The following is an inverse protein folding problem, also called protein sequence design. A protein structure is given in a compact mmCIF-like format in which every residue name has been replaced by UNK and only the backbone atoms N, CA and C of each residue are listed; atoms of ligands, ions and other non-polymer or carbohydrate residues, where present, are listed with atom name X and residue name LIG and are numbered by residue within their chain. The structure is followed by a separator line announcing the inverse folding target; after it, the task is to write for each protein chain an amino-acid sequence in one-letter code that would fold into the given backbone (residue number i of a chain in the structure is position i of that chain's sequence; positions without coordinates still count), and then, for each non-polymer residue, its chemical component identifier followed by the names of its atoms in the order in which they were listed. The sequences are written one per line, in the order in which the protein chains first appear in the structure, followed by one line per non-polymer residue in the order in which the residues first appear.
data_IF_802998022721
#
_entry.id   IF_802998022721
#
_cell.length_a   1.000
_cell.length_b   1.000
_cell.length_c   1.000
_cell.angle_alpha   90.00
_cell.angle_beta   90.00
_cell.angle_gamma   90.00
#
_symmetry.space_group_name_H-M   'P 1'
#
loop_
_entity.id
_entity.type
_entity.pdbx_description
1 polymer ?
#
# COMPACT_ATOMS: atom_id res chain seq x y z
N UNK A 1 -24.64 80.86 -0.41
CA UNK A 1 -24.00 80.49 -2.27
C UNK A 1 -23.29 79.23 -2.06
N UNK A 2 -23.99 78.20 -3.16
CA UNK A 2 -23.47 77.40 -3.93
C UNK A 2 -22.19 76.59 -3.35
N UNK A 3 -22.48 75.32 -3.29
CA UNK A 3 -21.87 74.07 -4.40
C UNK A 3 -20.56 73.82 -3.80
N UNK A 4 -20.66 72.46 -3.01
CA UNK A 4 -20.32 71.33 -3.80
C UNK A 4 -18.83 70.57 -4.04
N UNK A 5 -18.30 69.50 -3.45
CA UNK A 5 -17.25 68.76 -4.48
C UNK A 5 -15.86 68.85 -3.29
N UNK A 6 -15.30 68.10 -3.35
CA UNK A 6 -14.81 66.19 -3.54
C UNK A 6 -14.42 65.45 -2.20
N UNK A 7 -14.58 64.44 -2.42
CA UNK A 7 -13.66 63.40 -1.30
C UNK A 7 -12.42 63.12 -2.68
N UNK A 8 -11.01 63.58 -1.81
CA UNK A 8 -9.85 62.86 -2.94
C UNK A 8 -8.99 62.87 -1.91
N UNK A 9 -8.48 61.67 -1.88
CA UNK A 9 -7.08 60.94 -1.50
C UNK A 9 -6.79 60.22 -0.34
N UNK A 10 -7.40 58.90 -0.42
CA UNK A 10 -6.75 57.66 -0.15
C UNK A 10 -6.40 57.05 -0.99
N UNK A 11 -5.87 56.92 -1.96
CA UNK A 11 -5.38 56.10 -2.90
C UNK A 11 -3.89 56.38 -3.54
N UNK A 12 -3.16 56.41 -2.80
CA UNK A 12 -1.92 56.49 -3.48
C UNK A 12 -0.63 55.29 -3.03
N UNK A 13 -1.12 53.98 -2.66
CA UNK A 13 -0.30 53.16 -2.58
C UNK A 13 -0.63 51.93 -3.38
N UNK A 14 -1.35 51.94 -4.50
CA UNK A 14 -1.73 50.97 -5.50
C UNK A 14 -1.47 51.39 -6.62
N UNK A 15 -0.83 52.00 -7.57
CA UNK A 15 -0.37 52.34 -8.35
C UNK A 15 1.36 52.96 -8.64
N UNK A 16 2.02 51.85 -8.29
CA UNK A 16 3.21 51.44 -8.66
C UNK A 16 3.77 50.07 -8.48
N UNK A 17 3.10 49.35 -9.03
CA UNK A 17 3.42 47.91 -9.29
C UNK A 17 2.82 47.59 -11.37
N UNK A 18 1.77 48.65 -11.49
CA UNK A 18 1.48 48.49 -13.15
C UNK A 18 2.17 49.37 -14.23
N UNK A 19 3.76 49.34 -14.28
CA UNK A 19 4.37 49.74 -15.43
C UNK A 19 5.74 48.75 -15.28
N UNK A 20 5.90 47.59 -15.64
CA UNK A 20 7.52 47.17 -15.85
C UNK A 20 7.39 45.71 -16.51
N UNK A 21 6.07 45.54 -17.23
CA UNK A 21 6.30 44.13 -18.13
C UNK A 21 5.77 44.77 -19.79
N UNK A 22 6.67 45.57 -20.21
CA UNK A 22 6.80 45.66 -21.52
C UNK A 22 7.73 45.18 -21.93
N UNK A 23 8.45 44.10 -21.95
CA UNK A 23 9.54 43.66 -22.86
C UNK A 23 9.69 41.55 -22.34
N UNK A 24 8.36 41.02 -22.92
CA UNK A 24 8.45 39.53 -23.48
C UNK A 24 7.56 39.60 -24.64
N UNK A 25 8.37 39.00 -25.82
CA UNK A 25 7.64 39.04 -27.14
C UNK A 25 6.48 37.84 -26.88
N UNK A 26 5.84 37.57 -27.56
CA UNK A 26 5.08 36.72 -28.03
C UNK A 26 5.16 35.33 -27.88
N UNK A 27 5.12 33.95 -27.12
CA UNK A 27 4.40 33.11 -27.32
C UNK A 27 3.74 32.52 -27.73
N UNK A 28 3.36 32.37 -29.43
CA UNK A 28 2.08 32.02 -29.50
C UNK A 28 1.71 30.69 -28.48
N UNK A 29 -0.24 31.41 -28.56
CA UNK A 29 -0.94 30.20 -27.65
C UNK A 29 -0.50 28.88 -28.86
N UNK A 30 0.27 28.13 -28.30
CA UNK A 30 0.14 26.59 -29.13
C UNK A 30 -1.59 26.24 -29.00
N UNK A 31 -2.52 26.37 -29.75
CA UNK A 31 -3.43 25.49 -29.11
C UNK A 31 -3.62 24.05 -28.81
N UNK A 32 -3.63 23.34 -27.75
CA UNK A 32 -3.47 22.02 -27.49
C UNK A 32 -4.23 21.44 -28.71
N UNK A 33 -3.23 20.63 -29.36
CA UNK A 33 -4.57 19.14 -30.77
C UNK A 33 -4.60 18.25 -29.33
N UNK A 34 -5.14 18.46 -28.06
CA UNK A 34 -5.25 17.45 -27.68
C UNK A 34 -6.98 17.00 -28.30
N UNK A 35 -6.74 16.32 -29.03
CA UNK A 35 -7.80 15.19 -29.25
C UNK A 35 -7.80 14.28 -28.15
N UNK A 36 -8.99 13.58 -27.87
CA UNK A 36 -8.78 12.28 -26.75
C UNK A 36 -8.74 11.22 -27.68
N UNK A 37 -7.53 11.04 -27.82
CA UNK A 37 -7.17 9.53 -28.53
C UNK A 37 -7.16 8.57 -27.55
N UNK A 38 -8.33 7.53 -27.79
CA UNK A 38 -8.51 6.55 -27.02
C UNK A 38 -7.09 5.82 -26.32
N UNK A 39 -7.74 5.68 -24.80
CA UNK A 39 -6.86 4.93 -23.90
C UNK A 39 -5.13 5.41 -23.67
N UNK A 40 -5.09 5.45 -22.16
CA UNK A 40 -3.77 5.48 -21.75
C UNK A 40 -2.82 4.95 -22.88
N UNK A 41 -1.55 5.24 -22.82
CA UNK A 41 -0.72 3.77 -23.83
C UNK A 41 -0.98 2.66 -22.99
N UNK A 42 -1.14 1.87 -23.80
CA UNK A 42 -1.16 0.43 -23.01
C UNK A 42 -0.25 -0.13 -22.56
N UNK A 43 0.23 0.30 -21.13
CA UNK A 43 1.53 -0.82 -20.29
C UNK A 43 1.37 -2.41 -20.98
N UNK A 44 2.48 -2.32 -21.56
CA UNK A 44 3.00 -3.75 -21.72
C UNK A 44 3.81 -4.37 -20.84
N UNK A 45 3.17 -6.04 -21.02
CA UNK A 45 4.06 -6.67 -19.73
C UNK A 45 5.51 -6.65 -20.41
N UNK A 46 6.58 -6.21 -19.19
CA UNK A 46 7.96 -6.73 -19.19
C UNK A 46 7.73 -8.07 -18.98
N UNK A 47 9.08 -9.09 -19.45
CA UNK A 47 9.48 -10.59 -18.92
C UNK A 47 9.14 -10.89 -17.10
N UNK A 48 8.29 -11.38 -16.90
CA UNK A 48 8.30 -11.61 -15.23
C UNK A 48 9.41 -12.54 -15.05
N UNK A 49 9.40 -12.83 -13.38
CA UNK A 49 10.14 -13.79 -12.96
C UNK A 49 9.91 -15.24 -13.37
N UNK A 50 10.65 -16.02 -13.42
CA UNK A 50 10.07 -17.61 -14.19
C UNK A 50 9.62 -18.33 -13.14
N UNK A 51 8.76 -19.29 -13.03
CA UNK A 51 8.22 -19.84 -11.93
C UNK A 51 9.10 -20.75 -10.64
N UNK A 52 10.63 -21.18 -11.22
CA UNK A 52 11.45 -21.61 -10.77
C UNK A 52 12.22 -20.29 -9.68
N UNK A 53 11.77 -19.14 -9.84
CA UNK A 53 12.29 -18.25 -8.83
C UNK A 53 11.24 -17.60 -7.92
N UNK A 54 10.13 -18.61 -7.87
CA UNK A 54 9.38 -18.02 -6.47
C UNK A 54 9.05 -19.03 -5.58
N UNK A 55 8.89 -18.32 -4.11
CA UNK A 55 8.75 -18.98 -3.36
C UNK A 55 7.24 -18.33 -2.96
N UNK A 56 7.08 -19.50 -1.46
CA UNK A 56 6.03 -18.55 -0.03
C UNK A 56 6.35 -19.05 0.99
N UNK A 57 6.49 -17.59 1.66
CA UNK A 57 6.72 -17.07 3.02
C UNK A 57 5.77 -15.97 3.76
N UNK A 58 5.51 -16.46 4.92
CA UNK A 58 4.01 -15.22 5.23
C UNK A 58 3.12 -15.33 4.86
N UNK A 59 2.17 -14.58 5.58
CA UNK A 59 0.73 -14.73 4.63
C UNK A 59 -0.21 -13.16 5.11
N UNK A 60 -0.58 -12.75 3.98
CA UNK A 60 -1.07 -11.29 3.94
C UNK A 60 -2.56 -11.04 3.02
N UNK A 61 -3.63 -10.38 3.34
CA UNK A 61 -4.83 -10.18 2.64
C UNK A 61 -4.36 -9.87 1.36
N UNK A 62 -4.81 -10.65 0.53
CA UNK A 62 -4.80 -10.48 -0.76
C UNK A 62 -5.98 -10.51 -1.80
N UNK A 63 -6.94 -11.55 -2.22
CA UNK A 63 -8.06 -12.05 -2.63
C UNK A 63 -9.47 -11.53 -1.91
N UNK A 64 -10.56 -10.97 -2.55
CA UNK A 64 -11.99 -10.82 -1.75
C UNK A 64 -12.71 -12.10 -1.47
N UNK A 65 -13.04 -12.17 -0.10
CA UNK A 65 -13.90 -12.96 0.16
C UNK A 65 -15.02 -13.82 -0.58
N UNK A 66 -15.54 -14.90 -0.33
CA UNK A 66 -16.51 -14.42 -1.06
C UNK A 66 -17.47 -13.72 -0.05
N UNK A 67 -19.36 -13.80 -0.77
CA UNK A 67 -19.88 -12.67 -0.01
C UNK A 67 -20.61 -13.41 1.43
N UNK A 68 -20.52 -14.80 1.57
CA UNK A 68 -21.23 -14.91 2.80
C UNK A 68 -19.97 -15.03 3.91
N UNK A 69 -18.69 -14.92 3.80
CA UNK A 69 -18.15 -14.31 5.03
C UNK A 69 -18.74 -13.22 5.71
N UNK A 70 -19.04 -12.62 5.14
CA UNK A 70 -19.61 -10.95 5.38
C UNK A 70 -20.87 -11.40 6.38
N UNK A 71 -21.03 -12.46 6.02
CA UNK A 71 -22.71 -12.63 6.79
C UNK A 71 -22.04 -13.53 8.13
N UNK A 72 -21.48 -14.06 8.32
CA UNK A 72 -20.95 -15.34 8.94
C UNK A 72 -20.26 -14.29 9.82
N UNK A 73 -19.67 -13.56 9.60
CA UNK A 73 -19.12 -12.41 10.50
C UNK A 73 -20.07 -11.13 11.41
N UNK A 74 -21.18 -11.34 10.88
CA UNK A 74 -22.05 -10.20 11.24
C UNK A 74 -22.57 -9.95 12.31
N UNK A 75 -22.12 -10.93 13.61
CA UNK A 75 -22.64 -10.71 15.25
C UNK A 75 -20.89 -10.69 15.82
N UNK A 76 -20.32 -10.86 14.69
CA UNK A 76 -18.69 -10.57 16.11
C UNK A 76 -18.70 -9.21 16.06
N UNK A 77 -18.58 -8.95 17.40
CA UNK A 77 -18.80 -7.39 18.35
C UNK A 77 -17.52 -7.98 19.29
N UNK A 78 -16.45 -6.41 19.02
CA UNK A 78 -15.35 -6.24 19.26
C UNK A 78 -15.59 -5.28 20.68
N UNK A 79 -14.97 -5.53 21.87
CA UNK A 79 -14.95 -4.62 22.88
C UNK A 79 -14.01 -3.67 22.84
N UNK A 80 -14.07 -2.62 22.98
CA UNK A 80 -12.94 -1.68 22.25
C UNK A 80 -12.15 -1.45 23.33
N UNK A 81 -13.20 -1.51 24.06
CA UNK A 81 -12.07 -1.17 25.96
C UNK A 81 -11.60 -1.82 26.32
N UNK A 82 -12.29 -3.25 26.32
CA UNK A 82 -12.08 -4.43 27.42
C UNK A 82 -10.59 -5.43 26.43
N UNK A 83 -10.82 -5.29 24.75
CA UNK A 83 -10.26 -5.86 24.19
C UNK A 83 -11.11 -7.39 23.74
N UNK A 84 -12.12 -7.78 24.47
CA UNK A 84 -12.99 -9.19 24.53
C UNK A 84 -13.53 -8.93 23.16
N UNK A 85 -13.85 -10.25 22.30
CA UNK A 85 -14.72 -10.67 21.03
C UNK A 85 -15.44 -11.76 21.63
N UNK A 86 -16.79 -12.04 20.97
CA UNK A 86 -17.41 -12.57 20.96
C UNK A 86 -17.05 -13.96 20.25
N UNK A 87 -17.23 -15.13 20.24
CA UNK A 87 -16.71 -16.19 19.83
C UNK A 87 -18.12 -16.18 19.48
N UNK A 88 -18.14 -16.94 17.96
CA UNK A 88 -19.81 -17.41 17.88
C UNK A 88 -19.40 -18.69 16.70
N UNK A 89 -20.20 -20.01 17.43
CA UNK A 89 -20.04 -20.99 17.15
C UNK A 89 -21.32 -22.07 16.88
N UNK A 90 -21.32 -22.27 15.75
CA UNK A 90 -22.66 -22.88 14.51
C UNK A 90 -22.59 -24.43 14.50
N UNK A 91 -23.60 -25.31 14.74
CA UNK A 91 -23.25 -26.83 14.49
C UNK A 91 -23.51 -26.76 12.98
N UNK A 92 -22.83 -27.35 12.43
CA UNK A 92 -22.67 -28.28 10.85
C UNK A 92 -23.80 -29.54 11.09
N UNK A 93 -24.77 -29.56 10.16
CA UNK A 93 -25.45 -30.99 10.42
C UNK A 93 -25.83 -31.67 9.28
N UNK A 94 -25.93 -32.93 8.83
CA UNK A 94 -26.25 -33.15 7.55
C UNK A 94 -27.61 -33.72 7.41
N UNK A 95 -28.32 -33.93 6.24
CA UNK A 95 -29.85 -34.40 5.70
C UNK A 95 -30.71 -34.78 6.74
N UNK A 96 -29.66 -35.72 7.39
CA UNK A 96 -30.71 -36.12 8.67
C UNK A 96 -31.06 -35.56 10.06
N UNK A 97 -30.20 -34.21 9.69
CA UNK A 97 -30.13 -33.36 11.08
C UNK A 97 -28.91 -33.79 12.39
N UNK A 98 -28.07 -34.38 12.06
CA UNK A 98 -27.20 -35.04 13.04
C UNK A 98 -26.06 -34.11 12.83
N UNK A 99 -25.03 -33.65 13.99
CA UNK A 99 -24.32 -32.80 14.07
C UNK A 99 -23.28 -33.91 13.63
N UNK A 100 -22.43 -32.92 12.31
CA UNK A 100 -21.58 -33.71 11.62
C UNK A 100 -19.96 -32.90 11.90
N UNK A 101 -20.30 -32.06 12.14
CA UNK A 101 -19.29 -30.65 12.21
C UNK A 101 -20.00 -29.41 13.17
N UNK A 102 -18.79 -28.30 13.39
CA UNK A 102 -19.18 -26.92 13.11
C UNK A 102 -18.10 -25.92 12.86
N UNK A 103 -18.58 -24.69 12.65
CA UNK A 103 -17.83 -23.53 12.45
C UNK A 103 -17.61 -22.47 13.78
N UNK A 104 -16.67 -22.27 14.16
CA UNK A 104 -16.29 -21.26 14.89
C UNK A 104 -15.56 -19.62 14.15
N UNK A 105 -16.21 -18.66 14.71
CA UNK A 105 -15.89 -17.48 14.51
C UNK A 105 -15.38 -16.71 15.21
N UNK A 106 -14.29 -16.19 15.16
CA UNK A 106 -13.52 -14.94 16.19
C UNK A 106 -13.13 -13.97 16.01
N UNK A 107 -12.13 -13.56 16.26
CA UNK A 107 -11.11 -11.60 15.81
C UNK A 107 -10.35 -11.99 16.75
N UNK A 108 -9.53 -11.84 15.90
CA UNK A 108 -8.24 -11.96 16.36
C UNK A 108 -7.31 -10.30 16.80
N UNK A 109 -7.45 -9.68 17.77
CA UNK A 109 -6.79 -8.88 18.10
C UNK A 109 -5.45 -8.40 17.71
N UNK A 110 -4.79 -8.75 17.48
CA UNK A 110 -3.01 -9.12 17.82
C UNK A 110 -2.58 -9.13 16.15
N UNK A 111 -3.50 -9.26 15.50
CA UNK A 111 -3.10 -8.98 13.69
C UNK A 111 -4.22 -8.52 13.09
N UNK A 112 -5.79 -7.68 13.52
CA UNK A 112 -6.56 -7.71 13.18
C UNK A 112 -7.64 -8.27 12.55
N UNK A 113 -7.34 -9.82 12.06
CA UNK A 113 -7.89 -11.21 11.36
C UNK A 113 -9.39 -11.29 12.14
N UNK A 114 -10.57 -11.96 10.95
CA UNK A 114 -11.04 -12.22 11.56
C UNK A 114 -11.14 -13.56 10.89
N UNK A 115 -11.25 -14.73 12.20
CA UNK A 115 -10.56 -16.33 11.97
C UNK A 115 -12.23 -17.03 12.23
N UNK A 116 -12.02 -17.59 10.71
CA UNK A 116 -13.40 -18.82 10.77
C UNK A 116 -12.76 -20.02 10.73
N UNK A 117 -12.85 -20.61 11.76
CA UNK A 117 -12.54 -22.49 11.85
C UNK A 117 -13.73 -23.19 11.62
N UNK A 118 -13.39 -24.09 10.14
CA UNK A 118 -14.65 -24.81 10.22
C UNK A 118 -14.18 -26.47 10.76
N UNK A 119 -14.78 -27.02 11.69
CA UNK A 119 -14.54 -28.63 11.83
C UNK A 119 -15.20 -29.27 11.48
N UNK A 120 -14.89 -30.10 9.96
CA UNK A 120 -15.95 -31.14 10.31
C UNK A 120 -15.30 -32.33 9.61
N UNK A 121 -16.19 -33.73 10.47
CA UNK A 121 -15.92 -35.22 9.99
C UNK A 121 -13.96 -35.09 11.02
N UNK A 122 -13.92 -34.63 11.84
CA UNK A 122 -12.74 -34.66 12.65
C UNK A 122 -11.35 -34.05 12.15
N UNK A 123 -11.87 -33.25 11.25
CA UNK A 123 -10.44 -32.27 10.14
C UNK A 123 -10.90 -30.56 10.49
N UNK A 124 -10.14 -30.32 10.93
CA UNK A 124 -10.22 -28.26 11.36
C UNK A 124 -9.64 -27.49 10.36
N UNK A 125 -10.01 -26.79 9.14
CA UNK A 125 -9.75 -25.71 8.59
C UNK A 125 -9.68 -24.55 9.32
N UNK A 126 -8.14 -23.62 9.10
CA UNK A 126 -8.90 -22.82 9.97
C UNK A 126 -8.52 -21.35 8.42
N UNK A 127 -9.34 -20.21 8.78
CA UNK A 127 -9.28 -19.78 7.41
C UNK A 127 -8.98 -17.88 7.87
N UNK A 128 -8.22 -17.24 7.79
CA UNK A 128 -8.39 -15.81 8.50
C UNK A 128 -8.61 -14.84 6.66
N UNK A 129 -9.51 -13.52 7.59
CA UNK A 129 -9.91 -12.74 6.53
C UNK A 129 -9.12 -10.88 7.28
N UNK A 130 -8.93 -9.99 6.56
CA UNK A 130 -8.96 -8.78 6.85
C UNK A 130 -10.18 -8.28 6.29
N UNK A 131 -10.57 -6.70 7.03
CA UNK A 131 -11.91 -6.28 6.72
C UNK A 131 -11.31 -5.16 6.15
N UNK A 132 -12.01 -4.58 5.17
CA UNK A 132 -11.36 -3.39 4.96
C UNK A 132 -12.69 -2.51 3.91
N UNK A 133 -13.20 -1.46 4.80
CA UNK A 133 -14.38 -0.73 4.52
C UNK A 133 -15.56 -2.01 4.82
N UNK A 134 -16.75 -2.13 3.71
CA UNK A 134 -17.27 -3.34 3.86
C UNK A 134 -17.24 -4.82 3.11
N UNK A 135 -15.72 -5.22 2.57
CA UNK A 135 -15.61 -6.33 2.25
C UNK A 135 -14.36 -7.02 2.77
N UNK A 136 -14.34 -8.08 3.09
CA UNK A 136 -13.04 -9.08 3.44
C UNK A 136 -12.40 -9.65 2.54
N UNK A 137 -11.38 -9.70 3.09
CA UNK A 137 -9.97 -10.29 2.35
C UNK A 137 -9.47 -11.64 2.57
N UNK A 138 -9.69 -12.58 1.66
CA UNK A 138 -8.64 -13.80 2.40
C UNK A 138 -6.62 -13.46 2.56
N UNK A 139 -6.68 -13.78 3.78
CA UNK A 139 -5.13 -13.90 4.17
C UNK A 139 -5.06 -15.14 3.65
N UNK A 140 -3.93 -15.01 2.72
CA UNK A 140 -3.25 -16.34 2.00
C UNK A 140 -1.70 -15.57 1.81
N UNK A 141 -1.11 -17.25 1.61
CA UNK A 141 0.49 -16.31 1.56
C UNK A 141 1.60 -15.53 0.48
N UNK A 142 2.15 -15.20 0.85
CA UNK A 142 2.59 -14.39 0.25
C UNK A 142 3.89 -14.86 -0.64
N UNK A 143 3.17 -14.83 -2.02
CA UNK A 143 4.59 -15.10 -3.38
C UNK A 143 5.68 -13.88 -3.45
N UNK A 144 7.06 -14.64 -3.37
CA UNK A 144 7.85 -13.57 -3.65
C UNK A 144 9.03 -14.12 -4.20
N UNK A 145 9.15 -13.18 -5.26
CA UNK A 145 10.88 -12.84 -6.09
C UNK A 145 12.01 -13.33 -5.31
N UNK A 146 12.40 -14.57 -5.92
CA UNK A 146 14.07 -14.70 -5.22
C UNK A 146 14.98 -13.37 -6.26
N UNK A 147 15.38 -12.38 -5.95
CA UNK A 147 16.06 -11.60 -5.98
C UNK A 147 17.58 -12.06 -6.50
N UNK A 148 18.06 -12.83 -5.15
CA UNK A 148 19.70 -13.14 -5.18
C UNK A 148 19.67 -14.38 -3.94
N UNK A 149 20.16 -15.11 -4.49
CA UNK A 149 21.08 -16.39 -3.37
C UNK A 149 22.33 -15.79 -2.72
N UNK A 150 22.34 -15.86 -1.77
CA UNK A 150 23.36 -15.34 -0.71
C UNK A 150 23.81 -16.16 0.21
N UNK A 151 23.45 -17.63 -0.39
CA UNK A 151 24.36 -18.78 0.22
C UNK A 151 23.28 -19.55 1.18
N UNK A 152 23.22 -19.10 2.53
CA UNK A 152 22.26 -19.46 3.43
C UNK A 152 21.15 -18.59 3.62
N UNK A 153 20.85 -17.72 2.54
CA UNK A 153 19.22 -17.22 2.66
C UNK A 153 19.22 -16.80 1.68
N UNK A 154 18.05 -16.15 1.41
CA UNK A 154 17.63 -15.38 -0.20
C UNK A 154 17.23 -13.86 0.09
N UNK A 155 17.45 -13.18 -0.69
CA UNK A 155 16.85 -11.36 -1.11
C UNK A 155 15.34 -11.83 -1.83
N UNK A 156 14.17 -11.26 -1.05
CA UNK A 156 13.50 -11.58 -2.13
C UNK A 156 12.72 -10.04 -1.52
N UNK A 157 11.39 -9.74 -2.68
CA UNK A 157 10.70 -9.28 -3.32
C UNK A 157 9.75 -9.15 -2.98
N UNK A 158 8.49 -9.25 -2.66
CA UNK A 158 7.21 -8.88 -2.79
C UNK A 158 6.91 -9.40 -4.44
N UNK A 159 6.10 -10.32 -5.08
CA UNK A 159 5.56 -10.83 -6.21
C UNK A 159 4.85 -9.45 -6.53
N UNK A 160 3.84 -9.36 -5.95
CA UNK A 160 2.62 -8.05 -6.03
C UNK A 160 2.77 -6.78 -4.92
N UNK A 161 2.62 -6.08 -4.71
CA UNK A 161 1.88 -4.60 -4.29
C UNK A 161 0.79 -4.97 -3.08
N UNK A 162 1.37 -5.06 -1.68
CA UNK A 162 0.62 -5.63 -1.00
C UNK A 162 -0.62 -4.87 -0.29
N UNK A 163 -0.27 -3.71 -0.17
CA UNK A 163 -0.79 -2.54 0.68
C UNK A 163 -0.75 -1.09 0.03
N UNK A 164 -1.51 -0.10 0.61
CA UNK A 164 -1.36 0.79 0.68
C UNK A 164 -0.86 1.63 1.88
N UNK A 165 0.09 2.18 1.48
CA UNK A 165 0.95 3.25 2.82
C UNK A 165 1.68 4.12 2.48
N UNK A 166 1.40 5.43 2.77
CA UNK A 166 2.10 6.80 2.55
C UNK A 166 3.86 6.38 3.03
N UNK A 167 5.22 6.93 2.74
CA UNK A 167 6.18 7.09 3.19
C UNK A 167 5.57 8.17 4.93
N UNK A 168 5.37 8.59 4.90
CA UNK A 168 4.96 9.66 5.78
C UNK A 168 3.90 9.80 6.06
N UNK A 169 2.69 9.94 6.99
CA UNK A 169 1.26 9.75 7.29
C UNK A 169 1.25 11.14 7.34
N UNK A 170 2.26 12.28 7.45
CA UNK A 170 2.09 14.02 6.63
C UNK A 170 2.59 14.49 5.91
N UNK A 171 2.65 15.65 5.36
CA UNK A 171 2.91 15.98 3.74
C UNK A 171 3.87 16.65 4.69
N UNK A 172 5.16 16.43 3.97
CA UNK A 172 6.59 17.15 4.54
C UNK A 172 7.24 16.08 4.25
N UNK A 173 8.60 17.08 4.74
CA UNK A 173 9.82 16.61 4.43
C UNK A 173 10.56 15.19 5.71
N UNK A 174 11.37 14.39 5.24
CA UNK A 174 11.91 13.17 5.87
C UNK A 174 12.43 12.53 5.24
N UNK A 175 12.99 11.38 6.05
CA UNK A 175 13.96 10.52 5.77
C UNK A 175 13.46 9.28 6.06
N UNK A 176 13.76 8.08 5.98
CA UNK A 176 13.85 6.51 5.51
C UNK A 176 13.36 6.37 7.31
N UNK A 177 14.36 7.15 8.19
CA UNK A 177 14.70 6.80 9.68
C UNK A 177 13.37 7.22 10.06
N UNK A 178 12.62 8.84 9.29
CA UNK A 178 11.56 9.16 9.79
C UNK A 178 10.46 8.65 9.58
N UNK A 179 10.31 7.35 8.67
CA UNK A 179 9.24 6.83 7.93
C UNK A 179 8.15 5.97 8.76
N UNK A 180 6.78 6.77 8.69
CA UNK A 180 5.72 5.33 9.42
C UNK A 180 5.55 4.79 8.12
N UNK A 181 6.02 4.35 7.24
CA UNK A 181 5.81 3.12 6.56
C UNK A 181 6.94 2.54 7.41
N UNK A 182 8.23 2.62 7.15
CA UNK A 182 9.27 1.65 7.60
C UNK A 182 8.42 1.33 9.27
N UNK A 183 8.15 2.29 10.13
CA UNK A 183 7.61 1.52 11.81
C UNK A 183 6.91 0.88 11.26
N UNK A 184 5.40 0.96 10.34
CA UNK A 184 4.55 -0.02 9.95
C UNK A 184 5.17 -1.46 9.37
N UNK A 185 6.39 -1.73 8.57
CA UNK A 185 6.72 -2.23 8.18
C UNK A 185 7.67 -3.60 8.73
N UNK A 186 7.83 -2.97 10.21
CA UNK A 186 8.92 -3.24 11.16
C UNK A 186 8.66 -3.54 12.49
N UNK A 187 7.23 -2.93 12.34
CA UNK A 187 6.52 -2.83 13.65
C UNK A 187 6.78 -2.05 14.84
N UNK A 188 7.46 -1.08 14.96
CA UNK A 188 8.46 -0.16 15.62
C UNK A 188 7.58 1.02 15.94
N UNK A 189 7.65 1.46 17.14
CA UNK A 189 7.37 2.93 17.34
C UNK A 189 6.39 2.92 17.82
N UNK A 190 5.24 3.66 16.84
CA UNK A 190 3.63 3.94 17.09
C UNK A 190 2.80 2.03 16.86
N UNK A 191 3.44 1.68 16.43
CA UNK A 191 3.08 0.17 15.94
C UNK A 191 3.59 -0.92 16.91
N UNK A 192 4.78 -0.54 17.74
CA UNK A 192 4.71 -1.44 18.57
C UNK A 192 4.09 -2.25 19.30
N UNK A 193 4.21 -3.86 19.78
CA UNK A 193 3.17 -4.37 20.78
C UNK A 193 3.49 -4.05 22.38
N UNK A 194 1.99 -3.28 22.59
CA UNK A 194 1.95 -3.08 24.47
C UNK A 194 1.85 -1.26 24.37
N UNK A 195 1.38 -0.83 23.47
CA UNK A 195 1.78 1.05 23.68
C UNK A 195 0.47 1.10 24.31
N UNK A 196 0.59 2.64 24.95
CA UNK A 196 -0.88 3.07 25.96
C UNK A 196 -2.40 3.20 25.30
N UNK A 197 -2.45 2.73 23.98
CA UNK A 197 -3.64 2.49 24.15
C UNK A 197 -4.10 1.21 23.21
N UNK A 198 -5.00 0.05 23.44
CA UNK A 198 -5.55 -0.93 22.76
C UNK A 198 -5.91 -0.37 20.90
N UNK A 199 -5.11 0.22 20.82
CA UNK A 199 -5.44 0.71 19.30
C UNK A 199 -5.01 0.18 17.98
N UNK A 200 -6.30 -0.43 17.19
CA UNK A 200 -6.20 -0.92 15.65
C UNK A 200 -5.36 -0.57 14.68
N UNK A 201 -3.66 -0.43 15.24
CA UNK A 201 -2.96 -0.09 14.24
C UNK A 201 -1.62 -1.54 14.34
N UNK A 202 -2.30 -2.44 13.48
CA UNK A 202 -1.68 -3.22 12.82
C UNK A 202 -0.46 -3.37 11.94
N UNK A 203 0.58 -3.94 12.22
CA UNK A 203 1.94 -3.48 11.24
C UNK A 203 2.22 -4.47 10.90
N UNK A 204 2.63 -4.52 9.64
CA UNK A 204 3.08 -5.68 8.60
C UNK A 204 3.31 -6.91 9.31
N UNK A 205 4.48 -6.77 9.90
CA UNK A 205 5.87 -7.43 10.36
C UNK A 205 4.71 -8.71 11.01
N UNK A 206 3.93 -8.42 12.35
CA UNK A 206 3.20 -9.23 13.03
C UNK A 206 1.72 -9.80 12.08
N UNK A 207 1.33 -8.94 11.18
CA UNK A 207 0.00 -10.00 10.52
C UNK A 207 0.80 -10.55 9.27
N UNK A 208 1.86 -10.33 9.00
CA UNK A 208 2.43 -11.15 7.68
C UNK A 208 3.29 -12.51 7.99
N UNK A 209 3.82 -12.37 9.50
CA UNK A 209 4.65 -13.58 9.55
C UNK A 209 4.16 -14.12 10.92
N UNK A 210 4.23 -15.11 11.45
CA UNK A 210 4.26 -16.07 12.45
C UNK A 210 5.22 -16.09 13.65
N UNK A 211 5.67 -16.62 14.39
CA UNK A 211 7.26 -16.29 15.18
C UNK A 211 7.99 -17.31 14.24
N UNK A 212 7.76 -18.18 14.40
CA UNK A 212 8.74 -18.87 13.43
C UNK A 212 9.15 -18.04 12.05
N UNK A 213 8.35 -17.57 11.57
CA UNK A 213 9.12 -17.10 9.92
C UNK A 213 9.48 -15.69 10.76
N UNK A 214 9.20 -14.78 11.50
CA UNK A 214 9.44 -13.28 12.05
C UNK A 214 11.30 -14.12 12.51
N UNK A 215 11.46 -15.07 13.22
CA UNK A 215 12.78 -15.39 13.65
C UNK A 215 13.89 -16.26 12.47
N UNK A 216 13.12 -15.90 11.13
CA UNK A 216 13.90 -16.74 10.31
C UNK A 216 14.01 -15.26 9.46
N UNK A 217 13.64 -14.08 9.46
CA UNK A 217 13.81 -13.03 8.70
C UNK A 217 15.51 -12.64 9.30
N UNK A 218 16.46 -11.78 8.53
CA UNK A 218 17.89 -11.34 8.50
C UNK A 218 17.84 -9.79 8.61
N UNK A 219 18.09 -9.28 9.29
CA UNK A 219 18.17 -7.80 9.60
C UNK A 219 19.48 -7.68 8.64
N UNK A 220 18.96 -5.84 7.94
CA UNK A 220 20.04 -5.58 6.60
C UNK A 220 20.39 -4.40 7.19
N UNK A 221 21.27 -3.81 7.28
CA UNK A 221 21.55 -2.45 6.97
C UNK A 221 21.68 -1.94 6.36
N UNK A 222 20.86 -0.79 6.14
CA UNK A 222 19.81 -0.23 5.23
C UNK A 222 20.68 1.52 4.96
N UNK A 223 21.79 1.75 4.15
CA UNK A 223 21.86 3.22 3.52
C UNK A 223 21.45 3.74 2.48
N UNK A 224 20.94 4.87 2.57
CA UNK A 224 20.21 5.75 1.18
C UNK A 224 21.28 6.86 0.83
N UNK A 225 21.88 7.38 -0.32
CA UNK A 225 22.57 8.05 -0.63
C UNK A 225 21.52 9.49 -0.85
N UNK A 226 22.19 10.63 -0.45
CA UNK A 226 21.29 11.80 -1.08
C UNK A 226 21.18 11.84 -2.07
N UNK A 227 20.38 12.65 -2.73
CA UNK A 227 19.88 12.71 -3.93
C UNK A 227 20.53 14.00 -4.19
N UNK A 228 22.17 14.08 -4.92
CA UNK A 228 22.82 15.18 -5.58
C UNK A 228 22.48 16.07 -6.05
N UNK A 229 21.57 15.43 -6.99
CA UNK A 229 20.63 16.29 -8.07
C UNK A 229 20.21 17.81 -7.44
N UNK A 230 19.73 17.81 -6.26
CA UNK A 230 18.69 18.61 -5.82
C UNK A 230 19.26 18.75 -4.05
N UNK A 231 19.94 17.95 -3.84
CA UNK A 231 20.62 18.19 -2.30
C UNK A 231 19.74 17.67 -1.26
N UNK A 232 18.61 16.73 -1.42
CA UNK A 232 17.94 16.18 -0.55
C UNK A 232 18.93 15.11 -0.26
N UNK A 233 18.45 15.47 1.66
CA UNK A 233 19.42 14.00 2.56
C UNK A 233 19.17 12.31 2.19
N UNK A 234 19.17 11.51 2.29
CA UNK A 234 19.10 9.96 2.00
C UNK A 234 18.77 9.73 3.55
N UNK A 235 19.40 10.07 4.60
CA UNK A 235 18.96 9.95 6.05
C UNK A 235 19.85 9.11 6.90
N UNK A 236 19.79 8.81 7.93
CA UNK A 236 21.11 8.11 8.61
C UNK A 236 20.83 6.44 8.23
N UNK A 237 21.86 5.67 8.35
CA UNK A 237 21.88 4.04 8.17
C UNK A 237 20.28 3.38 9.51
N UNK A 238 20.21 2.83 8.72
CA UNK A 238 19.01 1.72 9.96
C UNK A 238 19.20 0.75 9.68
N UNK A 239 18.63 -0.25 10.73
CA UNK A 239 18.86 -1.88 10.16
C UNK A 239 17.53 -2.32 10.42
N UNK A 240 17.34 -3.06 9.69
CA UNK A 240 15.33 -3.17 9.57
C UNK A 240 15.18 -4.42 9.20
N UNK A 241 14.06 -5.15 9.23
CA UNK A 241 14.00 -7.23 8.59
C UNK A 241 13.35 -7.07 7.62
N UNK A 242 12.56 -5.62 7.70
CA UNK A 242 11.41 -5.41 6.23
C UNK A 242 11.56 -3.93 5.85
N UNK A 243 11.78 -3.60 4.31
CA UNK A 243 12.09 -2.51 3.88
C UNK A 243 11.38 -2.41 2.50
N UNK A 244 11.85 -1.18 1.85
CA UNK A 244 11.86 -1.04 0.92
C UNK A 244 13.08 -0.75 -0.26
N UNK A 245 13.51 -1.15 -1.64
CA UNK A 245 14.78 -0.61 -2.04
C UNK A 245 15.13 0.83 -2.25
N UNK A 246 16.19 1.31 -1.86
CA UNK A 246 16.84 2.16 -2.52
C UNK A 246 16.61 2.33 -4.09
N UNK A 247 16.74 3.56 -4.65
CA UNK A 247 17.16 3.26 -5.93
C UNK A 247 18.58 2.70 -6.51
N UNK A 248 19.53 2.84 -5.99
CA UNK A 248 20.71 2.26 -6.05
C UNK A 248 21.00 0.74 -6.17
N UNK A 249 20.23 0.20 -5.51
CA UNK A 249 19.90 -1.07 -5.08
C UNK A 249 18.90 -1.47 -6.30
N UNK A 250 18.04 -0.83 -6.20
CA UNK A 250 16.88 -1.28 -7.43
C UNK A 250 17.75 -1.84 -8.57
N UNK A 251 18.61 -0.90 -9.01
CA UNK A 251 19.26 -1.79 -10.30
C UNK A 251 20.00 -2.57 -10.29
N UNK A 252 21.01 -2.80 -9.11
CA UNK A 252 21.75 -4.16 -8.94
C UNK A 252 20.97 -5.03 -8.37
N UNK A 253 20.12 -5.42 -7.59
CA UNK A 253 19.15 -6.69 -7.29
C UNK A 253 18.20 -6.82 -8.67
N UNK A 254 18.09 -5.97 -9.37
CA UNK A 254 16.38 -6.85 -10.11
C UNK A 254 17.30 -7.57 -11.58
N UNK A 255 18.65 -7.08 -11.90
CA UNK A 255 19.05 -7.90 -13.43
C UNK A 255 17.75 -7.69 -14.66
N UNK A 256 18.13 -8.92 -14.83
CA UNK A 256 16.96 -8.82 -15.77
C UNK A 256 14.93 -9.21 -15.45
N UNK A 257 14.69 -8.89 -14.47
CA UNK A 257 13.46 -9.32 -13.54
C UNK A 257 12.61 -8.10 -14.07
N UNK A 258 11.44 -8.30 -14.38
CA UNK A 258 10.66 -7.04 -14.35
C UNK A 258 10.54 -6.17 -13.18
N UNK A 259 10.38 -4.97 -12.87
CA UNK A 259 10.47 -3.71 -11.90
C UNK A 259 8.57 -3.79 -11.88
N UNK A 260 7.95 -4.21 -13.08
CA UNK A 260 6.48 -4.24 -12.65
C UNK A 260 5.99 -4.82 -11.90
N UNK A 261 4.55 -4.40 -11.11
CA UNK A 261 4.45 -5.66 -10.24
C UNK A 261 2.89 -4.69 -10.25
N UNK A 262 2.14 -6.47 -9.99
CA UNK A 262 0.72 -6.26 -10.39
C UNK A 262 0.42 -6.04 -9.18
N UNK A 263 -0.87 -5.31 -8.62
CA UNK A 263 -1.95 -4.54 -7.29
C UNK A 263 -2.66 -5.67 -7.14
N UNK A 264 -2.53 -6.19 -5.83
CA UNK A 264 -3.45 -7.34 -4.99
C UNK A 264 -4.97 -6.64 -4.72
N UNK A 265 -5.90 -7.36 -4.90
CA UNK A 265 -7.51 -7.23 -4.72
C UNK A 265 -7.71 -5.65 -2.91
N UNK A 266 -6.97 -6.73 -2.54
CA UNK A 266 -6.60 -5.83 -0.87
C UNK A 266 -5.52 -4.26 -0.97
N UNK A 267 -4.55 -4.42 -1.64
CA UNK A 267 -3.94 -3.33 -1.91
C UNK A 267 -4.38 -1.95 -2.52
N UNK A 268 -5.62 -2.50 -3.65
CA UNK A 268 -6.17 -1.49 -4.34
C UNK A 268 -7.43 -1.12 -3.91
N UNK A 269 -7.67 -2.07 -2.86
CA UNK A 269 -9.13 -1.29 -1.79
C UNK A 269 -8.46 -0.49 -1.11
N UNK A 270 -7.35 -0.41 -0.40
CA UNK A 270 -6.37 0.16 0.41
C UNK A 270 -6.30 1.60 -0.37
N UNK A 271 -5.91 1.59 -1.46
CA UNK A 271 -5.84 3.28 -1.92
C UNK A 271 -5.24 2.41 -3.12
N UNK A 272 -4.00 2.20 -3.67
CA UNK A 272 -3.15 1.72 -4.25
C UNK A 272 -3.79 1.83 -6.20
N UNK A 273 -3.56 2.75 -6.90
CA UNK A 273 -3.91 3.15 -8.35
C UNK A 273 -3.37 2.03 -9.25
N UNK A 274 -4.03 1.36 -9.73
CA UNK A 274 -3.44 0.66 -10.53
C UNK A 274 -3.97 0.68 -12.18
N UNK A 275 -3.08 0.06 -13.38
CA UNK A 275 -3.51 0.11 -14.54
C UNK A 275 -5.39 -1.37 -14.72
N UNK A 276 -6.23 -0.55 -15.56
CA UNK A 276 -7.41 -1.90 -15.29
C UNK A 276 -7.05 -3.55 -15.78
N UNK A 277 -6.17 -3.42 -16.58
CA UNK A 277 -5.84 -4.41 -17.06
C UNK A 277 -4.89 -5.60 -16.83
N UNK A 278 -3.77 -4.90 -16.33
CA UNK A 278 -2.52 -5.73 -16.07
C UNK A 278 -2.50 -5.50 -14.30
N UNK A 279 -3.76 -4.83 -13.34
CA UNK A 279 -3.42 -4.11 -12.50
C UNK A 279 -1.66 -3.91 -12.37
N UNK A 280 -1.04 -3.19 -12.66
CA UNK A 280 0.18 -3.02 -12.56
C UNK A 280 -0.08 -1.35 -11.79
N UNK A 281 0.00 -1.03 -10.94
CA UNK A 281 1.05 0.21 -9.97
C UNK A 281 2.02 0.36 -9.92
N UNK A 282 2.20 1.85 -9.52
CA UNK A 282 3.44 2.57 -8.66
C UNK A 282 3.60 2.27 -7.57
N UNK A 283 4.83 1.96 -6.63
CA UNK A 283 5.20 1.80 -5.80
C UNK A 283 6.67 2.39 -5.14
N UNK A 284 7.00 2.39 -4.12
CA UNK A 284 7.91 3.07 -3.23
C UNK A 284 9.40 2.46 -3.75
N UNK A 285 10.29 3.59 -3.29
CA UNK A 285 11.53 3.47 -2.97
C UNK A 285 11.87 4.27 -1.70
N UNK A 286 12.81 3.87 -0.59
CA UNK A 286 13.36 4.87 0.13
C UNK A 286 14.16 5.84 -0.51
N UNK A 287 14.44 6.14 -1.50
CA UNK A 287 15.40 7.31 -1.57
C UNK A 287 14.46 8.46 -2.16
N UNK A 288 15.35 9.57 -1.47
CA UNK A 288 14.75 11.11 -1.12
C UNK A 288 14.58 11.66 -3.06
N UNK A 289 13.26 11.52 -2.72
CA UNK A 289 12.93 12.62 -4.13
C UNK A 289 13.35 14.44 -4.05
N UNK A 290 12.77 15.01 -4.51
CA UNK A 290 12.77 16.73 -4.69
C UNK A 290 11.66 17.00 -3.47
N UNK A 291 12.79 17.66 -2.54
CA UNK A 291 12.70 18.36 -1.49
C UNK A 291 11.51 17.17 -0.18
N UNK A 292 9.87 17.41 -0.48
CA UNK A 292 9.22 16.26 0.14
C UNK A 292 8.48 15.22 -0.22
N UNK A 293 8.99 14.52 -1.12
CA UNK A 293 9.27 13.84 -2.34
C UNK A 293 10.07 12.47 -2.11
N UNK A 294 9.55 11.37 -2.15
CA UNK A 294 10.18 9.81 -2.36
C UNK A 294 10.08 8.78 -3.90
N UNK A 295 11.42 8.67 -4.05
CA UNK A 295 11.60 8.23 -5.44
C UNK A 295 10.29 6.97 -5.28
N UNK A 296 10.02 6.15 -6.50
CA UNK A 296 8.94 4.90 -6.62
C UNK A 296 9.69 5.11 -8.26
N UNK A 297 8.83 3.31 -7.91
CA UNK A 297 8.75 2.76 -9.84
C UNK A 297 7.45 3.09 -10.34
N UNK A 298 7.40 3.02 -11.27
CA UNK A 298 5.59 3.34 -12.02
C UNK A 298 5.44 2.31 -12.27
N UNK A 299 4.32 2.44 -12.70
CA UNK A 299 3.55 1.32 -13.65
C UNK A 299 4.16 0.62 -14.94
N UNK A 300 5.27 1.14 -15.74
CA UNK A 300 5.76 0.61 -16.39
C UNK A 300 7.16 -0.44 -16.04
N UNK A 301 7.38 0.35 -14.97
CA UNK A 301 8.38 -0.39 -14.29
C UNK A 301 9.76 0.50 -14.53
N UNK A 302 9.19 1.63 -14.77
CA UNK A 302 10.56 2.58 -14.65
C UNK A 302 10.94 3.35 -13.74
N UNK A 303 11.54 3.90 -13.28
CA UNK A 303 12.47 4.74 -11.88
C UNK A 303 11.47 6.24 -12.22
N UNK A 304 11.13 6.75 -10.86
CA UNK A 304 10.58 8.11 -10.90
C UNK A 304 11.42 9.13 -10.28
N UNK A 305 12.54 9.69 -11.09
CA UNK A 305 13.46 10.46 -10.36
C UNK A 305 12.65 11.51 -10.03
N UNK A 306 11.80 12.31 -9.88
CA UNK A 306 10.71 13.28 -9.64
C UNK A 306 9.91 12.70 -8.13
N UNK A 307 9.62 11.34 -8.17
CA UNK A 307 9.01 11.13 -7.10
C UNK A 307 7.63 11.10 -7.08
N UNK A 308 6.55 10.80 -5.92
CA UNK A 308 5.85 11.03 -5.32
C UNK A 308 5.62 11.88 -3.91
N UNK A 309 4.75 12.29 -3.98
CA UNK A 309 4.66 13.08 -2.48
C UNK A 309 4.67 12.51 -1.44
N UNK A 310 5.46 12.73 -0.02
CA UNK A 310 5.50 11.76 1.06
C UNK A 310 4.38 11.03 1.84
N UNK A 311 3.62 11.75 1.66
CA UNK A 311 1.86 11.28 1.96
C UNK A 311 0.88 10.70 1.08
N UNK A 312 1.76 10.36 -0.52
CA UNK A 312 0.83 10.32 -1.44
C UNK A 312 0.12 8.99 -1.11
N UNK A 313 -1.23 8.60 -0.76
CA UNK A 313 -1.86 7.24 -0.55
C UNK A 313 -2.47 6.45 -1.54
N UNK A 314 -1.78 6.55 -2.91
CA UNK A 314 -2.47 5.54 -4.05
C UNK A 314 -0.41 5.24 -5.14
N UNK A 315 -0.09 4.75 -4.06
CA UNK A 315 1.62 4.38 -4.31
C UNK A 315 1.68 3.22 -3.41
N UNK A 316 1.88 1.78 -4.10
CA UNK A 316 1.79 1.03 -2.88
C UNK A 316 3.20 -0.14 -2.78
N UNK A 317 2.70 -0.75 -1.88
CA UNK A 317 4.29 -1.20 -0.24
C UNK A 317 4.56 -2.22 -1.70
N UNK A 318 5.71 -2.52 -1.72
CA UNK A 318 6.57 -3.87 -2.56
C UNK A 318 7.64 -4.24 -1.60
N UNK A 319 7.09 -5.17 -0.03
CA UNK A 319 8.48 -5.28 0.87
C UNK A 319 9.56 -5.68 0.40
N UNK A 320 10.46 -5.85 0.59
CA UNK A 320 11.48 -6.30 0.36
C UNK A 320 12.40 -7.22 1.88
N UNK A 321 12.77 -8.31 2.13
CA UNK A 321 13.15 -9.54 3.01
C UNK A 321 14.27 -10.06 2.22
N UNK A 322 14.98 -10.07 3.84
CA UNK A 322 15.94 -10.89 3.27
C UNK A 322 15.69 -12.29 4.27
N UNK A 323 15.90 -13.40 4.44
CA UNK A 323 15.22 -14.61 4.53
C UNK A 323 16.14 -15.86 4.65
N UNK A 324 15.79 -16.54 5.92
CA UNK A 324 17.09 -17.91 5.75
C UNK A 324 16.30 -19.05 4.93
N UNK A 325 17.06 -19.49 3.59
CA UNK A 325 16.69 -20.75 2.25
C UNK A 325 15.54 -21.51 3.49
N UNK A 326 15.94 -22.43 4.14
CA UNK A 326 15.57 -23.70 5.01
C UNK A 326 13.51 -22.91 5.52
N UNK A 327 13.23 -21.77 5.43
CA UNK A 327 12.46 -21.12 5.82
C UNK A 327 10.93 -20.77 5.04
N UNK A 328 11.49 -21.09 3.57
CA UNK A 328 10.69 -20.43 2.26
C UNK A 328 10.53 -21.99 1.93
N UNK A 329 9.14 -21.44 1.84
CA UNK A 329 8.46 -22.93 1.07
C UNK A 329 8.06 -22.72 -0.62
N UNK A 330 7.49 -23.68 -1.53
CA UNK A 330 6.83 -24.26 -2.70
C UNK A 330 5.46 -22.69 -2.49
N UNK A 331 5.11 -22.64 -3.57
CA UNK A 331 3.72 -22.05 -4.06
C UNK A 331 2.78 -22.65 -3.52
N UNK A 332 1.75 -22.80 -3.05
CA UNK A 332 0.69 -23.23 -2.89
C UNK A 332 -0.35 -22.72 -4.38
N UNK A 333 -0.17 -23.45 -5.33
CA UNK A 333 -1.33 -23.01 -6.68
C UNK A 333 -2.71 -23.43 -6.44
N UNK A 334 -3.15 -24.08 -5.18
CA UNK A 334 -4.66 -24.39 -4.95
C UNK A 334 -5.76 -23.52 -4.74
N UNK A 335 -4.94 -22.06 -4.14
CA UNK A 335 -5.55 -20.74 -3.50
C UNK A 335 -6.40 -20.48 -4.77
N UNK A 336 -7.61 -19.56 -4.50
CA UNK A 336 -8.34 -18.10 -5.48
C UNK A 336 -6.61 -17.51 -5.96
N UNK A 337 -6.08 -17.21 -7.05
CA UNK A 337 -5.69 -16.01 -7.79
C UNK A 337 -6.56 -15.00 -7.74
N UNK A 338 -6.04 -13.96 -7.82
CA UNK A 338 -6.93 -12.56 -7.84
C UNK A 338 -7.64 -12.36 -8.76
N UNK A 339 -8.95 -12.05 -9.57
CA UNK A 339 -9.92 -11.91 -10.21
C UNK A 339 -9.16 -10.39 -10.91
N UNK A 340 -9.96 -9.92 -11.71
CA UNK A 340 -9.66 -8.37 -12.11
C UNK A 340 -10.19 -7.29 -10.92
N UNK A 341 -9.45 -6.35 -11.01
CA UNK A 341 -9.87 -5.20 -9.70
C UNK A 341 -11.29 -4.80 -10.38
N UNK A 342 -11.99 -4.76 -9.46
CA UNK A 342 -13.30 -4.07 -9.50
C UNK A 342 -13.17 -3.14 -9.88
N UNK A 343 -13.97 -1.97 -11.14
CA UNK A 343 -13.68 -0.30 -10.83
C UNK A 343 -14.50 0.32 -9.64
N UNK A 344 -13.51 1.28 -9.04
CA UNK A 344 -14.29 1.73 -8.35
C UNK A 344 -15.60 2.61 -9.60
N UNK A 345 -16.80 2.50 -9.07
CA UNK A 345 -17.48 3.51 -9.73
C UNK A 345 -16.99 4.95 -9.54
N UNK A 346 -16.75 5.83 -10.19
CA UNK A 346 -16.41 7.34 -9.58
C UNK A 346 -17.81 7.85 -9.57
N UNK A 347 -18.05 8.57 -8.12
CA UNK A 347 -18.83 9.19 -7.15
C UNK A 347 -18.99 10.39 -7.95
N UNK A 348 -20.05 10.20 -8.46
CA UNK A 348 -21.19 11.61 -9.18
C UNK A 348 -19.96 13.31 -8.21
N UNK A 349 -19.58 14.02 -8.75
CA UNK A 349 -19.12 15.35 -8.69
C UNK A 349 -20.39 15.87 -8.55
N UNK A 350 -20.40 16.15 -7.02
CA UNK A 350 -21.51 17.31 -6.83
C UNK A 350 -21.22 18.43 -6.74
N UNK A 351 -21.12 18.99 -8.23
CA UNK A 351 -20.98 20.28 -8.38
C UNK A 351 -21.69 21.17 -7.62
N UNK A 352 -20.73 22.21 -6.85
CA UNK A 352 -21.26 22.90 -5.53
C UNK A 352 -22.57 23.87 -6.50
N UNK A 353 -23.96 23.70 -6.03
CA UNK A 353 -25.21 24.78 -6.18
C UNK A 353 -24.50 26.43 -6.51
N UNK A 354 -25.00 26.70 -6.97
CA UNK A 354 -24.42 28.38 -7.02
C UNK A 354 -25.71 28.68 -5.94
N UNK A 355 -25.03 29.68 -4.55
CA UNK A 355 -26.41 30.05 -3.90
C UNK A 355 -26.48 31.23 -5.10
N UNK A 356 -27.68 31.55 -5.71
CA UNK A 356 -28.05 32.99 -6.22
C UNK A 356 -28.44 33.53 -4.90
N UNK A 357 -28.01 34.30 -4.54
CA UNK A 357 -28.46 35.73 -3.66
C UNK A 357 -29.41 36.57 -4.39
N UNK A 358 -29.92 36.49 -3.85
CA UNK A 358 -31.18 38.34 -3.76
C UNK A 358 -30.96 38.83 -5.86
#
# INVERSE_FOLDING_TARGET
MKRKVAVILIALVLAASMLLLSGCNDIEKGESTWTPSHGDPKVQPKPTATEDKLVAFGAYPNTVAPNNIATAFKNIKIDEVTGLWVEEETEIKDAEGNVTGKTVCKYDIQTGYYVYEMTENGETTVTKYAKEGNKFFLVQEIQWIILKDLGDSYLLVSRELLDAKPMLDSYGQGTWEDSTLRDWLNGTDEYARGGEKFVERWNFFDRAFNETEQAALKSVTNTTADNDDVGTPGGNTTDDLVYVFSAEELNDAFGEVSKQAATTPYAAKRGVVAEYKTRFGSWWLRSSGINTFFQGVDRNGDLTEGGYASNDTTVGVRPVITVAKSAVGPIDNTLPTAGPIETPTPKPTVKPTDKTEG
#
